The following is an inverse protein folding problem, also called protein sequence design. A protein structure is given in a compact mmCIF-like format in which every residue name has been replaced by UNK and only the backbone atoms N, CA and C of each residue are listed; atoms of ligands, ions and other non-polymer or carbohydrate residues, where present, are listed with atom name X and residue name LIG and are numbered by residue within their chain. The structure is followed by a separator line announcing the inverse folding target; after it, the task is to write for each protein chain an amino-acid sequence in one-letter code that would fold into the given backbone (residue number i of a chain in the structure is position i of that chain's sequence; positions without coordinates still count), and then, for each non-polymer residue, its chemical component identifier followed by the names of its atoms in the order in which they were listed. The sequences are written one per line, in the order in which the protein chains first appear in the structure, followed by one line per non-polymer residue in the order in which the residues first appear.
data_IF_473741745891
#
_entry.id   IF_473741745891
#
_cell.length_a   1.000
_cell.length_b   1.000
_cell.length_c   1.000
_cell.angle_alpha   90.00
_cell.angle_beta   90.00
_cell.angle_gamma   90.00
#
_symmetry.space_group_name_H-M   'P 1'
#
loop_
_entity.id
_entity.type
_entity.pdbx_description
1 polymer ?
#
# COMPACT_ATOMS: atom_id res chain seq x y z
N UNK A 1 -76.27 10.52 -50.47
CA UNK A 1 -75.12 11.10 -50.78
C UNK A 1 -74.41 12.04 -50.58
N UNK A 2 -73.01 12.10 -49.97
CA UNK A 2 -71.80 12.10 -50.86
C UNK A 2 -71.00 11.14 -50.23
N UNK A 3 -69.94 10.35 -50.92
CA UNK A 3 -68.90 9.62 -51.11
C UNK A 3 -67.97 9.94 -51.89
N UNK A 4 -67.14 10.80 -51.80
CA UNK A 4 -65.73 10.24 -52.66
C UNK A 4 -65.26 11.75 -52.17
N UNK A 5 -64.71 12.04 -50.86
CA UNK A 5 -62.85 12.83 -50.30
C UNK A 5 -62.33 12.11 -49.87
N UNK A 6 -62.33 10.45 -49.32
CA UNK A 6 -61.60 9.71 -48.67
C UNK A 6 -60.36 9.23 -49.00
N UNK A 7 -60.35 9.14 -50.65
CA UNK A 7 -59.17 8.40 -50.91
C UNK A 7 -57.65 9.24 -51.69
N UNK A 8 -58.12 10.48 -51.78
CA UNK A 8 -56.82 11.26 -52.40
C UNK A 8 -56.16 11.94 -50.77
N UNK A 9 -56.46 11.97 -49.47
CA UNK A 9 -55.43 11.70 -49.04
C UNK A 9 -54.68 10.93 -48.42
N UNK A 10 -55.18 9.69 -48.45
CA UNK A 10 -54.26 8.64 -48.72
C UNK A 10 -53.17 8.30 -49.30
N UNK A 11 -52.74 8.69 -50.53
CA UNK A 11 -51.98 8.54 -51.56
C UNK A 11 -50.61 9.69 -51.49
N UNK A 12 -51.12 10.79 -51.13
CA UNK A 12 -50.19 11.69 -50.50
C UNK A 12 -49.14 11.40 -49.60
N UNK A 13 -49.45 10.61 -48.61
CA UNK A 13 -48.84 10.33 -47.50
C UNK A 13 -48.13 9.19 -47.38
N UNK A 14 -48.41 8.44 -48.48
CA UNK A 14 -47.34 6.97 -48.77
C UNK A 14 -46.37 7.90 -50.02
N UNK A 15 -46.13 8.82 -50.33
CA UNK A 15 -44.94 9.16 -51.13
C UNK A 15 -44.59 10.20 -50.44
N UNK A 16 -44.57 10.64 -49.07
CA UNK A 16 -43.74 11.56 -48.02
C UNK A 16 -42.73 10.30 -47.54
N UNK A 17 -43.39 8.89 -47.47
CA UNK A 17 -43.04 8.00 -46.16
C UNK A 17 -42.15 7.28 -47.26
N UNK A 18 -41.91 7.44 -48.40
CA UNK A 18 -41.34 6.71 -49.60
C UNK A 18 -39.94 7.71 -50.11
N UNK A 19 -40.01 8.94 -49.55
CA UNK A 19 -38.76 10.15 -49.91
C UNK A 19 -37.78 10.23 -48.43
N UNK A 20 -38.69 9.57 -47.31
CA UNK A 20 -37.86 9.62 -46.00
C UNK A 20 -36.77 8.45 -45.97
N UNK A 21 -37.46 7.21 -46.71
CA UNK A 21 -36.97 6.19 -46.70
C UNK A 21 -35.90 6.02 -47.82
N UNK A 22 -35.30 7.42 -48.57
CA UNK A 22 -34.34 7.72 -49.52
C UNK A 22 -33.05 8.35 -49.05
N UNK A 23 -33.28 8.62 -47.51
CA UNK A 23 -32.43 9.36 -47.16
C UNK A 23 -31.37 8.78 -46.15
N UNK A 24 -31.39 7.46 -46.14
CA UNK A 24 -30.70 6.83 -44.94
C UNK A 24 -29.27 6.73 -45.98
N UNK A 25 -28.86 7.62 -46.02
CA UNK A 25 -27.40 7.47 -46.28
C UNK A 25 -26.64 7.17 -44.96
N UNK A 26 -25.97 5.75 -45.14
CA UNK A 26 -25.45 4.94 -44.16
C UNK A 26 -24.57 5.54 -43.15
N UNK A 27 -25.06 5.54 -42.49
CA UNK A 27 -23.95 5.71 -40.63
C UNK A 27 -23.30 4.40 -40.68
N UNK A 28 -22.43 4.63 -41.65
CA UNK A 28 -21.36 3.68 -41.41
C UNK A 28 -20.91 4.27 -40.39
N UNK A 29 -21.44 4.18 -38.98
CA UNK A 29 -20.26 4.34 -37.50
C UNK A 29 -18.88 3.63 -37.95
N UNK A 30 -17.98 4.28 -38.41
CA UNK A 30 -16.75 3.82 -38.98
C UNK A 30 -16.21 3.39 -36.47
N UNK A 31 -16.44 1.77 -36.65
CA UNK A 31 -15.83 1.71 -35.46
C UNK A 31 -14.22 1.66 -35.99
N UNK A 32 -14.46 2.86 -35.12
CA UNK A 32 -12.66 3.13 -34.93
C UNK A 32 -11.93 2.26 -34.09
N UNK A 33 -11.52 1.49 -34.59
CA UNK A 33 -10.65 0.73 -33.94
C UNK A 33 -9.63 0.93 -33.00
N UNK A 34 -10.30 1.18 -31.24
CA UNK A 34 -9.06 2.22 -30.75
C UNK A 34 -7.70 0.80 -30.88
N UNK A 35 -6.60 1.62 -31.39
CA UNK A 35 -5.73 0.37 -31.00
C UNK A 35 -5.68 0.02 -29.66
N UNK A 36 -5.08 -1.45 -29.33
CA UNK A 36 -5.25 -2.35 -28.70
C UNK A 36 -3.86 -1.58 -27.94
N UNK A 37 -4.14 -1.44 -26.24
CA UNK A 37 -3.21 -0.38 -25.36
C UNK A 37 -2.44 -1.61 -25.17
N UNK A 38 -1.24 -2.99 -25.25
CA UNK A 38 -0.69 -3.73 -24.70
C UNK A 38 0.01 -3.00 -23.57
N UNK A 39 -0.13 -4.33 -22.24
CA UNK A 39 0.25 -3.81 -20.93
C UNK A 39 1.09 -4.67 -20.83
N UNK A 40 2.26 -4.88 -20.48
CA UNK A 40 3.22 -5.52 -19.55
C UNK A 40 3.28 -5.80 -18.84
N UNK A 41 2.94 -6.89 -17.65
CA UNK A 41 2.90 -7.06 -16.29
C UNK A 41 4.54 -7.48 -16.14
N UNK A 42 5.67 -6.64 -15.77
CA UNK A 42 7.27 -7.50 -15.67
C UNK A 42 7.17 -7.93 -14.40
N UNK A 43 8.15 -9.30 -14.53
CA UNK A 43 9.08 -10.08 -13.59
C UNK A 43 9.18 -8.59 -12.06
N UNK A 44 9.37 -9.10 -11.39
CA UNK A 44 10.29 -8.29 -10.20
C UNK A 44 11.82 -8.99 -10.30
N UNK A 45 12.50 -7.58 -10.65
CA UNK A 45 14.31 -7.74 -10.51
C UNK A 45 14.67 -7.32 -9.28
N UNK A 46 14.10 -6.80 -7.95
CA UNK A 46 15.01 -6.34 -6.78
C UNK A 46 15.38 -7.43 -6.20
N UNK A 47 16.16 -7.05 -5.27
CA UNK A 47 16.88 -7.93 -4.17
C UNK A 47 17.28 -6.82 -2.88
N UNK A 48 16.12 -7.88 -2.10
CA UNK A 48 16.11 -8.72 -1.84
C UNK A 48 14.47 -8.83 -2.68
N UNK A 49 14.31 -10.76 -3.08
CA UNK A 49 13.45 -10.69 -3.76
C UNK A 49 11.73 -10.44 -2.91
N UNK A 50 10.92 -9.64 -4.15
CA UNK A 50 9.70 -9.54 -4.16
C UNK A 50 8.96 -10.81 -4.77
N UNK A 51 8.09 -11.25 -4.40
CA UNK A 51 6.93 -12.31 -4.71
C UNK A 51 5.29 -12.06 -5.05
N UNK A 52 5.11 -10.42 -4.88
CA UNK A 52 3.93 -9.91 -5.15
C UNK A 52 4.13 -9.61 -6.85
N UNK A 53 2.76 -9.64 -7.42
CA UNK A 53 2.19 -9.00 -8.41
C UNK A 53 1.66 -7.54 -8.73
N UNK A 54 1.63 -6.26 -9.54
CA UNK A 54 0.74 -5.76 -9.41
C UNK A 54 -0.91 -6.31 -9.69
N UNK A 55 -0.64 -7.11 -10.65
CA UNK A 55 -2.57 -8.12 -11.09
C UNK A 55 -2.31 -9.22 -11.18
N UNK A 56 -3.06 -9.95 -10.85
CA UNK A 56 -3.06 -11.87 -10.26
C UNK A 56 -3.55 -12.37 -11.50
N UNK A 57 -3.67 -13.69 -11.86
CA UNK A 57 -4.00 -13.82 -13.14
C UNK A 57 -5.16 -13.79 -12.79
N UNK A 58 -6.28 -14.10 -12.00
CA UNK A 58 -8.09 -13.75 -12.42
C UNK A 58 -8.30 -12.04 -12.92
N UNK A 59 -7.34 -11.42 -12.04
CA UNK A 59 -7.37 -10.09 -12.43
C UNK A 59 -7.00 -9.39 -13.54
N UNK A 60 -5.85 -10.53 -14.04
CA UNK A 60 -5.34 -10.50 -15.93
C UNK A 60 -6.64 -10.64 -16.73
N UNK A 61 -7.75 -11.72 -16.65
CA UNK A 61 -8.71 -11.72 -17.25
C UNK A 61 -9.66 -10.66 -17.25
N UNK A 62 -9.46 -9.97 -15.89
CA UNK A 62 -10.64 -9.27 -15.34
C UNK A 62 -10.37 -7.63 -16.00
N UNK A 63 -8.83 -7.28 -15.94
CA UNK A 63 -8.78 -5.89 -16.98
C UNK A 63 -9.11 -6.15 -18.38
N UNK A 64 -8.93 -7.52 -18.98
CA UNK A 64 -9.20 -7.20 -20.26
C UNK A 64 -10.78 -7.83 -20.64
N UNK A 65 -11.51 -8.32 -19.62
CA UNK A 65 -12.76 -7.94 -19.44
C UNK A 65 -13.33 -6.33 -19.55
N UNK A 66 -12.97 -5.48 -18.33
CA UNK A 66 -13.44 -4.36 -18.44
C UNK A 66 -13.17 -3.59 -19.41
N UNK A 67 -11.78 -3.77 -19.63
CA UNK A 67 -10.98 -2.77 -20.81
C UNK A 67 -10.89 -3.62 -22.00
N UNK A 68 -11.81 -3.80 -23.15
CA UNK A 68 -11.54 -4.52 -24.03
C UNK A 68 -10.51 -4.50 -24.86
N UNK A 69 -10.55 -2.95 -24.76
CA UNK A 69 -8.58 -2.50 -25.99
C UNK A 69 -7.81 -2.59 -24.93
N UNK A 70 -7.57 -3.37 -23.98
CA UNK A 70 -6.16 -3.40 -22.98
C UNK A 70 -5.98 -5.34 -23.46
N UNK A 71 -4.66 -5.43 -23.46
CA UNK A 71 -4.06 -6.50 -23.50
C UNK A 71 -3.46 -6.43 -22.49
N UNK A 72 -3.28 -7.67 -22.17
CA UNK A 72 -2.04 -8.10 -20.74
C UNK A 72 -1.01 -9.19 -20.98
N UNK A 73 0.01 -8.34 -20.85
CA UNK A 73 1.10 -9.44 -20.97
C UNK A 73 1.62 -9.61 -20.25
N UNK A 74 2.35 -10.76 -19.84
CA UNK A 74 2.70 -11.30 -18.59
C UNK A 74 4.46 -11.46 -18.81
N UNK A 75 5.30 -11.03 -18.66
CA UNK A 75 6.71 -12.08 -18.36
C UNK A 75 6.96 -12.90 -17.19
N UNK A 76 7.32 -13.66 -17.92
CA UNK A 76 7.72 -15.18 -17.11
C UNK A 76 8.65 -15.03 -16.11
N UNK A 77 8.17 -15.31 -14.92
CA UNK A 77 9.00 -15.62 -13.59
C UNK A 77 9.18 -16.55 -12.04
N UNK A 78 10.37 -16.76 -12.43
CA UNK A 78 10.70 -18.29 -11.42
C UNK A 78 10.12 -17.76 -10.14
N UNK A 79 10.61 -16.96 -9.46
CA UNK A 79 10.59 -16.21 -8.08
C UNK A 79 8.88 -15.54 -7.73
N UNK A 80 7.65 -15.03 -8.50
CA UNK A 80 6.66 -14.72 -7.92
C UNK A 80 5.66 -15.81 -7.65
N UNK A 81 5.09 -15.45 -6.68
CA UNK A 81 4.07 -16.49 -6.04
C UNK A 81 3.50 -16.84 -6.89
N UNK A 82 2.89 -16.21 -7.48
CA UNK A 82 1.89 -16.97 -8.71
C UNK A 82 2.36 -17.31 -9.33
N UNK A 83 2.40 -18.96 -10.31
CA UNK A 83 3.09 -19.56 -10.99
C UNK A 83 3.01 -18.97 -12.23
N UNK A 84 3.29 -19.39 -13.74
CA UNK A 84 3.49 -18.71 -14.91
C UNK A 84 2.16 -19.66 -15.42
N UNK A 85 1.94 -20.78 -14.88
CA UNK A 85 0.92 -22.16 -15.34
C UNK A 85 -0.05 -21.21 -14.63
N UNK A 86 -0.61 -20.85 -14.30
CA UNK A 86 -1.84 -19.86 -13.54
C UNK A 86 -2.28 -18.78 -14.60
N UNK A 87 -1.57 -18.16 -15.19
CA UNK A 87 -1.86 -17.08 -16.17
C UNK A 87 -2.23 -17.88 -17.13
N UNK A 88 -1.02 -18.88 -17.59
CA UNK A 88 -1.59 -19.07 -18.91
C UNK A 88 -2.84 -20.30 -18.78
N UNK A 89 -3.28 -20.89 -18.14
CA UNK A 89 -4.50 -21.83 -17.93
C UNK A 89 -5.55 -20.72 -17.99
N UNK A 90 -5.60 -19.54 -17.72
CA UNK A 90 -6.35 -18.48 -17.84
C UNK A 90 -6.46 -18.18 -19.26
N UNK A 91 -5.56 -18.16 -19.97
CA UNK A 91 -5.15 -17.93 -21.27
C UNK A 91 -4.60 -16.32 -21.55
N UNK A 92 -3.88 -15.98 -20.53
CA UNK A 92 -2.87 -14.59 -20.56
C UNK A 92 -1.68 -15.18 -20.95
N UNK A 93 -1.27 -14.37 -21.94
CA UNK A 93 -0.41 -14.35 -23.03
C UNK A 93 0.75 -13.93 -22.10
N UNK A 94 1.72 -14.99 -22.70
CA UNK A 94 3.37 -14.73 -21.67
C UNK A 94 4.39 -14.44 -22.38
N UNK A 95 5.29 -13.57 -22.48
CA UNK A 95 6.51 -13.01 -23.50
C UNK A 95 7.62 -12.62 -22.81
N UNK A 96 8.90 -13.40 -23.13
CA UNK A 96 10.08 -12.58 -22.17
C UNK A 96 10.28 -10.84 -22.48
N UNK A 97 10.40 -10.58 -23.92
CA UNK A 97 10.64 -9.45 -24.42
C UNK A 97 9.17 -8.51 -24.51
N UNK A 98 8.80 -7.79 -23.86
CA UNK A 98 8.06 -6.62 -23.64
C UNK A 98 8.04 -5.20 -24.54
N UNK A 99 9.22 -5.27 -25.31
CA UNK A 99 9.50 -4.33 -25.46
C UNK A 99 8.56 -4.01 -27.17
N UNK A 100 7.27 -4.58 -27.00
CA UNK A 100 6.43 -4.35 -27.77
C UNK A 100 5.04 -3.73 -26.91
N UNK A 101 5.02 -3.58 -25.77
CA UNK A 101 4.05 -2.68 -24.73
C UNK A 101 3.88 -2.07 -24.73
N UNK A 102 3.39 -0.78 -24.08
CA UNK A 102 3.19 0.58 -24.25
C UNK A 102 2.86 0.92 -22.90
N UNK A 103 2.67 0.52 -21.90
CA UNK A 103 2.95 0.33 -20.08
C UNK A 103 3.42 -1.15 -19.87
N UNK A 104 4.18 -0.81 -19.13
CA UNK A 104 4.58 -1.43 -17.95
C UNK A 104 4.65 -1.53 -16.53
N UNK A 105 3.91 -2.41 -15.77
CA UNK A 105 3.37 -2.95 -14.71
C UNK A 105 4.28 -3.23 -13.97
N UNK A 106 5.05 -2.98 -12.42
CA UNK A 106 5.74 -3.78 -11.89
C UNK A 106 5.64 -3.27 -10.38
N UNK A 107 5.85 -4.11 -9.34
CA UNK A 107 5.25 -3.50 -7.46
C UNK A 107 6.66 -2.50 -7.18
N UNK A 108 7.71 -3.32 -7.12
CA UNK A 108 9.07 -2.34 -7.05
C UNK A 108 10.18 -1.71 -7.71
N UNK A 109 11.06 -1.01 -7.83
CA UNK A 109 11.82 -0.68 -8.42
C UNK A 109 12.72 -1.32 -9.33
N UNK A 110 12.64 -1.40 -10.84
CA UNK A 110 13.24 -2.21 -11.63
C UNK A 110 14.52 -1.95 -11.96
N UNK A 111 15.33 -2.80 -11.63
CA UNK A 111 16.96 -2.89 -12.12
C UNK A 111 16.67 -1.94 -13.62
N UNK A 112 18.08 -1.06 -13.26
CA UNK A 112 18.30 0.35 -14.44
C UNK A 112 18.65 -0.74 -15.32
N UNK A 113 19.44 -1.73 -15.60
CA UNK A 113 19.45 -2.46 -16.84
C UNK A 113 18.61 -3.42 -17.50
N UNK A 114 17.31 -3.65 -16.55
CA UNK A 114 16.26 -4.01 -17.07
C UNK A 114 15.13 -3.11 -17.83
N UNK A 115 15.30 -2.17 -17.54
CA UNK A 115 14.50 -0.74 -18.11
C UNK A 115 14.39 -1.09 -19.59
N UNK A 116 13.24 -0.88 -20.55
CA UNK A 116 13.61 -0.38 -21.59
C UNK A 116 13.02 0.68 -22.19
N UNK A 117 14.00 1.35 -22.68
CA UNK A 117 13.54 3.03 -23.37
C UNK A 117 12.42 3.22 -23.97
N UNK A 118 11.82 4.82 -23.77
CA UNK A 118 10.50 5.01 -24.38
C UNK A 118 9.38 4.39 -24.08
N UNK A 119 9.06 3.99 -22.68
CA UNK A 119 8.08 3.08 -22.36
C UNK A 119 7.54 3.93 -21.01
N UNK A 120 6.09 3.73 -20.69
CA UNK A 120 5.30 4.35 -19.84
C UNK A 120 5.48 3.44 -19.00
N UNK A 121 6.11 3.79 -17.32
CA UNK A 121 5.98 2.75 -16.33
C UNK A 121 5.41 2.59 -15.26
N UNK A 122 4.57 1.79 -14.39
CA UNK A 122 4.10 2.26 -13.04
C UNK A 122 4.95 1.48 -11.96
N UNK A 123 5.52 1.48 -11.31
CA UNK A 123 5.74 1.00 -9.80
C UNK A 123 6.44 1.58 -8.56
N UNK A 124 6.67 0.95 -7.30
CA UNK A 124 6.70 1.77 -6.65
C UNK A 124 8.38 2.13 -6.52
N UNK A 125 9.15 3.36 -7.00
CA UNK A 125 9.91 3.91 -7.38
C UNK A 125 10.99 4.18 -6.30
N UNK A 126 10.28 4.81 -4.99
CA UNK A 126 10.98 5.69 -3.91
C UNK A 126 11.89 7.02 -3.94
N UNK A 127 12.21 7.31 -5.19
CA UNK A 127 12.91 8.09 -6.00
C UNK A 127 12.47 9.76 -5.16
N UNK A 128 11.10 9.98 -4.78
CA UNK A 128 10.81 10.93 -4.03
C UNK A 128 11.40 10.95 -2.33
N UNK A 129 11.87 10.11 -2.10
CA UNK A 129 12.82 9.97 -1.05
C UNK A 129 13.97 10.60 -1.16
N UNK A 130 14.79 10.54 -1.93
CA UNK A 130 16.20 11.17 -2.54
C UNK A 130 16.90 9.51 -1.65
N UNK A 131 16.65 9.03 -1.44
CA UNK A 131 17.73 7.34 -1.19
C UNK A 131 18.75 7.36 -2.13
N UNK A 132 20.52 7.67 -1.65
CA UNK A 132 20.88 7.57 -2.51
C UNK A 132 21.01 6.93 -3.56
N UNK A 133 20.96 5.18 -2.99
CA UNK A 133 20.73 4.24 -4.10
C UNK A 133 19.77 3.89 -4.80
N UNK A 134 19.06 5.02 -4.72
CA UNK A 134 17.85 5.51 -6.08
C UNK A 134 18.10 6.35 -7.19
N UNK A 135 19.14 6.91 -6.70
CA UNK A 135 19.42 8.24 -7.11
C UNK A 135 20.04 8.12 -8.83
N UNK A 136 20.58 6.59 -9.27
CA UNK A 136 20.59 5.91 -10.39
C UNK A 136 19.63 5.71 -11.59
N UNK A 137 18.96 5.15 -10.82
CA UNK A 137 17.18 5.04 -11.26
C UNK A 137 16.27 6.35 -11.42
N UNK A 138 16.35 7.21 -11.22
CA UNK A 138 16.14 8.65 -11.61
C UNK A 138 16.49 8.93 -12.55
N UNK A 139 18.27 8.33 -13.11
CA UNK A 139 18.92 9.52 -13.93
C UNK A 139 18.93 8.13 -15.04
N UNK A 140 18.65 6.75 -14.59
CA UNK A 140 18.01 5.95 -16.15
C UNK A 140 17.03 6.38 -16.89
N UNK A 141 16.32 6.81 -15.74
CA UNK A 141 14.53 7.41 -16.10
C UNK A 141 14.74 8.31 -17.42
N UNK A 142 15.47 8.91 -16.77
CA UNK A 142 15.26 10.55 -17.92
C UNK A 142 16.31 9.57 -19.09
N UNK A 143 17.41 9.30 -18.79
CA UNK A 143 18.24 9.24 -19.92
C UNK A 143 17.78 8.05 -20.86
N UNK A 144 16.90 6.99 -20.43
CA UNK A 144 15.97 6.22 -21.30
C UNK A 144 14.98 6.89 -22.06
N UNK A 145 14.24 8.15 -21.61
CA UNK A 145 13.31 8.46 -21.88
C UNK A 145 12.04 7.68 -21.47
N UNK A 146 12.29 7.29 -20.65
CA UNK A 146 10.50 6.63 -19.74
C UNK A 146 9.85 7.48 -19.05
N UNK A 147 8.43 7.23 -19.16
CA UNK A 147 7.49 8.22 -18.72
C UNK A 147 6.91 7.16 -17.42
N UNK A 148 7.47 7.98 -16.04
CA UNK A 148 7.39 6.97 -14.93
C UNK A 148 5.94 7.32 -14.24
N UNK A 149 5.33 6.80 -13.78
CA UNK A 149 3.77 7.09 -13.03
C UNK A 149 4.38 6.15 -11.53
N UNK A 150 4.11 7.00 -10.67
CA UNK A 150 4.63 6.34 -9.38
C UNK A 150 3.40 5.68 -8.53
N UNK A 151 3.34 4.95 -7.98
CA UNK A 151 2.37 4.53 -6.99
C UNK A 151 2.06 4.99 -5.79
N UNK A 152 3.60 5.95 -5.04
CA UNK A 152 3.60 6.17 -4.25
C UNK A 152 2.74 7.62 -4.65
N UNK A 153 2.70 8.52 -5.14
CA UNK A 153 2.65 9.49 -5.61
C UNK A 153 0.70 10.22 -5.78
N UNK A 154 0.60 8.92 -6.76
CA UNK A 154 -0.88 8.73 -6.72
C UNK A 154 -2.12 8.92 -5.94
N UNK A 155 -2.79 10.19 -5.67
CA UNK A 155 -3.60 11.02 -4.82
C UNK A 155 -4.75 11.60 -5.38
N UNK A 156 -5.92 10.88 -4.96
CA UNK A 156 -7.16 11.65 -4.57
C UNK A 156 -7.29 12.98 -4.97
N UNK A 157 -8.35 13.21 -4.66
CA UNK A 157 -8.82 14.75 -4.46
C UNK A 157 -8.62 15.47 -2.85
N UNK A 158 -8.41 13.81 -2.13
CA UNK A 158 -8.37 14.61 -1.34
C UNK A 158 -7.28 14.54 -0.06
N UNK A 159 -6.09 14.32 -1.39
CA UNK A 159 -4.59 14.21 -1.10
C UNK A 159 -4.34 13.03 -0.38
N UNK A 160 -5.30 12.15 -0.48
CA UNK A 160 -4.64 10.83 0.22
C UNK A 160 -4.38 9.67 -0.85
N UNK A 161 -3.86 8.81 -0.55
CA UNK A 161 -2.83 7.71 -1.65
C UNK A 161 -3.89 6.84 -1.98
N UNK A 162 -4.14 6.65 -3.48
CA UNK A 162 -5.33 5.77 -4.19
C UNK A 162 -5.04 4.16 -3.65
N UNK A 163 -3.94 3.92 -3.92
CA UNK A 163 -3.33 2.67 -3.59
C UNK A 163 -2.04 2.29 -2.71
N UNK A 164 -1.84 1.02 -2.41
CA UNK A 164 -0.80 0.50 -1.62
C UNK A 164 -0.64 -0.29 -0.93
N UNK A 165 -0.05 -0.83 -0.15
CA UNK A 165 0.05 -2.43 0.27
C UNK A 165 -0.04 -2.04 2.28
N UNK A 166 -0.36 -0.99 2.61
CA UNK A 166 -0.72 -0.62 4.25
C UNK A 166 -1.42 -1.59 4.63
N UNK A 167 -2.64 -1.76 4.13
CA UNK A 167 -3.70 -2.73 4.74
C UNK A 167 -2.89 -3.89 4.89
N UNK A 168 -2.12 -4.60 4.26
CA UNK A 168 -1.29 -6.10 4.40
C UNK A 168 0.00 -5.50 5.51
N UNK A 169 0.59 -4.29 5.28
CA UNK A 169 1.34 -4.24 6.13
C UNK A 169 0.72 -4.71 7.73
N UNK A 170 -0.33 -3.91 8.04
CA UNK A 170 -1.19 -3.98 9.06
C UNK A 170 -1.76 -4.92 9.58
N UNK A 171 -1.94 -5.98 8.94
CA UNK A 171 -2.45 -7.19 8.87
C UNK A 171 -1.21 -8.47 9.36
N UNK A 172 -0.50 -8.30 8.59
CA UNK A 172 0.90 -9.19 9.04
C UNK A 172 1.49 -8.58 9.92
N UNK A 173 2.05 -7.69 10.22
CA UNK A 173 2.61 -7.09 11.10
C UNK A 173 1.90 -6.97 12.26
N UNK A 174 0.70 -7.13 12.74
CA UNK A 174 -0.07 -7.60 13.59
C UNK A 174 0.03 -8.69 13.93
N UNK A 175 -0.15 -9.63 13.38
CA UNK A 175 0.22 -10.99 13.11
C UNK A 175 1.66 -11.55 13.72
N UNK A 176 2.54 -10.76 12.99
CA UNK A 176 3.73 -10.84 13.51
C UNK A 176 4.00 -10.52 15.00
N UNK A 177 3.15 -9.15 15.27
CA UNK A 177 3.62 -8.87 17.02
C UNK A 177 2.74 -9.84 17.89
N UNK A 178 2.26 -10.58 17.66
CA UNK A 178 1.33 -11.76 18.43
C UNK A 178 2.06 -12.88 17.99
N UNK A 179 2.88 -13.13 16.77
CA UNK A 179 4.20 -14.48 16.98
C UNK A 179 5.27 -13.96 18.09
N UNK A 180 5.47 -12.73 17.96
CA UNK A 180 6.74 -12.42 18.84
C UNK A 180 6.41 -12.26 20.85
N UNK A 181 4.89 -11.67 20.71
CA UNK A 181 4.57 -11.28 22.11
C UNK A 181 4.72 -13.26 22.59
N UNK A 182 4.06 -14.20 21.71
CA UNK A 182 3.51 -15.67 21.93
C UNK A 182 5.18 -16.21 22.49
N UNK A 183 6.12 -16.13 21.77
CA UNK A 183 7.47 -16.46 22.12
C UNK A 183 8.07 -15.83 22.93
N UNK A 184 8.07 -14.47 23.10
CA UNK A 184 8.92 -13.95 24.48
C UNK A 184 8.24 -14.06 25.87
N UNK A 185 7.29 -14.62 25.46
CA UNK A 185 6.45 -15.28 26.94
C UNK A 185 6.31 -16.20 26.96
N UNK A 186 6.35 -17.51 26.33
CA UNK A 186 6.50 -18.61 26.15
C UNK A 186 4.80 -19.30 26.15
N UNK A 187 4.67 -18.70 25.51
CA UNK A 187 2.72 -18.54 25.34
C UNK A 187 1.74 -19.98 24.36
N UNK A 188 2.38 -19.50 23.27
CA UNK A 188 2.10 -19.80 22.22
C UNK A 188 3.50 -19.74 21.17
N UNK A 189 3.21 -20.77 19.97
CA UNK A 189 3.98 -20.40 18.78
C UNK A 189 3.52 -20.46 17.57
N UNK A 190 3.54 -19.18 16.88
CA UNK A 190 2.56 -19.64 15.45
C UNK A 190 3.57 -19.28 14.39
N UNK A 191 3.22 -20.70 13.19
CA UNK A 191 3.69 -20.48 12.11
C UNK A 191 3.71 -18.72 11.50
N UNK A 192 5.06 -18.84 11.17
CA UNK A 192 5.59 -17.57 10.13
C UNK A 192 4.30 -17.09 8.83
N UNK A 193 4.06 -16.12 8.39
CA UNK A 193 3.10 -15.52 7.24
C UNK A 193 3.50 -15.89 5.80
N UNK A 194 4.99 -15.60 5.81
CA UNK A 194 5.79 -16.17 5.24
C UNK A 194 5.70 -17.49 4.63
N UNK A 195 5.52 -18.56 5.49
CA UNK A 195 5.11 -19.47 5.62
C UNK A 195 3.92 -20.45 5.44
N UNK A 196 2.91 -19.35 5.30
CA UNK A 196 1.70 -19.68 5.24
C UNK A 196 1.05 -20.18 3.75
N UNK A 197 0.27 -21.08 3.07
CA UNK A 197 -0.06 -20.63 1.46
C UNK A 197 -0.93 -19.53 1.03
N UNK A 198 -1.76 -18.46 2.13
CA UNK A 198 -2.49 -17.64 2.21
C UNK A 198 -3.00 -17.18 3.44
N UNK A 199 -3.56 -15.76 3.61
CA UNK A 199 -4.10 -15.36 4.83
C UNK A 199 -5.42 -16.27 5.20
N UNK A 200 -6.03 -17.01 4.90
CA UNK A 200 -6.81 -18.28 5.43
C UNK A 200 -6.11 -18.75 6.26
N UNK A 201 -5.02 -19.52 5.74
CA UNK A 201 -4.17 -20.66 6.89
C UNK A 201 -3.51 -19.78 7.74
N UNK A 202 -3.01 -18.64 7.85
CA UNK A 202 -2.30 -17.74 8.71
C UNK A 202 -3.57 -17.05 9.85
N UNK A 203 -5.01 -17.06 9.37
CA UNK A 203 -6.01 -16.77 10.07
C UNK A 203 -6.43 -18.05 10.89
N UNK A 204 -5.93 -19.36 10.79
CA UNK A 204 -5.98 -20.65 11.19
C UNK A 204 -4.96 -20.67 12.44
N UNK A 205 -3.38 -20.04 12.25
CA UNK A 205 -2.72 -20.09 13.24
C UNK A 205 -3.05 -19.56 14.64
N UNK A 206 -3.53 -18.29 14.31
CA UNK A 206 -4.45 -17.02 15.60
C UNK A 206 -5.30 -18.19 16.46
N UNK A 207 -5.96 -19.09 16.27
CA UNK A 207 -6.37 -20.39 17.11
C UNK A 207 -6.19 -20.72 17.73
N UNK A 208 -4.55 -20.91 17.86
CA UNK A 208 -3.55 -21.41 19.00
C UNK A 208 -3.30 -20.27 19.86
N UNK A 209 -3.72 -18.68 19.92
CA UNK A 209 -3.20 -17.57 20.40
C UNK A 209 -3.75 -17.65 21.93
N UNK A 210 -3.24 -18.03 22.95
CA UNK A 210 -4.26 -17.61 24.01
C UNK A 210 -3.29 -16.91 25.19
N UNK A 211 -4.50 -15.50 26.06
CA UNK A 211 -3.61 -14.54 25.97
C UNK A 211 -4.11 -14.22 27.49
N UNK A 212 -3.30 -13.90 28.14
CA UNK A 212 -3.43 -13.03 29.82
C UNK A 212 -5.00 -12.18 29.64
N UNK A 213 -5.62 -12.65 31.15
CA UNK A 213 -6.98 -11.92 31.00
C UNK A 213 -6.69 -10.34 31.03
N UNK A 214 -5.46 -10.00 31.31
CA UNK A 214 -5.77 -8.33 31.97
C UNK A 214 -4.61 -8.06 30.77
N UNK A 215 -4.73 -8.21 29.23
CA UNK A 215 -3.62 -8.33 28.42
C UNK A 215 -3.98 -7.02 28.06
N UNK A 216 -3.06 -5.78 28.09
CA UNK A 216 -3.33 -4.25 27.22
C UNK A 216 -2.47 -3.76 26.31
N UNK A 217 -3.39 -4.03 25.35
CA UNK A 217 -2.39 -3.28 23.46
C UNK A 217 -2.90 -2.15 22.79
N UNK A 218 -1.55 -1.05 23.00
CA UNK A 218 -2.21 0.01 22.30
C UNK A 218 -1.94 0.08 20.94
N UNK A 219 -3.07 0.70 19.99
CA UNK A 219 -2.77 0.85 18.60
C UNK A 219 -2.48 2.27 18.22
N UNK A 220 -1.38 2.32 17.62
CA UNK A 220 -1.13 4.07 16.86
C UNK A 220 -1.64 4.19 15.46
N UNK A 221 -2.60 5.28 15.53
CA UNK A 221 -2.41 5.38 13.44
C UNK A 221 -3.99 4.49 13.04
N UNK A 222 -4.82 6.15 12.30
CA UNK A 222 -5.94 5.56 12.09
C UNK A 222 -5.84 5.04 9.95
N UNK A 223 -4.92 5.05 9.65
CA UNK A 223 -4.52 5.15 8.13
C UNK A 223 -4.95 3.56 7.97
N UNK A 224 -4.47 3.27 6.79
CA UNK A 224 -4.74 2.00 5.71
C UNK A 224 -3.81 0.51 6.94
N UNK A 225 -2.95 1.10 7.49
CA UNK A 225 -2.18 0.40 8.04
C UNK A 225 -3.26 -0.29 9.68
N UNK A 226 -3.41 0.83 10.37
CA UNK A 226 -4.34 0.67 10.98
C UNK A 226 -5.31 -0.05 11.05
N UNK A 227 -5.91 -0.06 10.25
CA UNK A 227 -7.31 -0.54 10.19
C UNK A 227 -7.07 -1.98 9.76
N UNK A 228 -5.49 -2.53 8.74
CA UNK A 228 -4.83 -3.53 8.80
C UNK A 228 -4.95 -4.40 10.43
N UNK A 229 -4.33 -3.96 11.07
CA UNK A 229 -4.01 -4.10 12.51
C UNK A 229 -5.36 -4.15 12.76
N UNK A 230 -6.86 -3.72 13.05
CA UNK A 230 -7.83 -3.91 13.40
C UNK A 230 -8.65 -5.01 13.10
N UNK A 231 -8.01 -5.13 11.31
CA UNK A 231 -8.89 -6.50 11.06
C UNK A 231 -8.23 -8.08 12.33
N UNK A 232 -6.84 -7.86 12.49
CA UNK A 232 -6.35 -9.17 13.40
C UNK A 232 -6.75 -8.82 14.78
N UNK A 233 -7.25 -7.82 15.07
CA UNK A 233 -7.41 -7.64 16.39
C UNK A 233 -8.42 -8.12 16.75
N UNK A 234 -9.93 -8.26 15.81
CA UNK A 234 -11.30 -8.27 15.90
C UNK A 234 -11.04 -10.07 15.79
N UNK A 235 -10.49 -10.59 14.95
CA UNK A 235 -10.49 -11.96 15.17
C UNK A 235 -9.94 -12.76 16.54
N UNK A 236 -9.86 -11.75 17.51
CA UNK A 236 -9.34 -12.55 19.02
C UNK A 236 -10.37 -11.70 19.87
N UNK A 237 -10.45 -12.40 21.16
CA UNK A 237 -11.30 -11.93 22.25
C UNK A 237 -10.82 -10.72 23.00
N UNK A 238 -10.36 -9.84 22.14
CA UNK A 238 -10.16 -8.75 22.46
C UNK A 238 -11.19 -7.45 22.74
N UNK A 239 -11.11 -6.74 23.49
CA UNK A 239 -12.40 -5.92 23.30
C UNK A 239 -11.73 -4.54 22.94
N UNK A 240 -11.94 -3.75 22.05
CA UNK A 240 -11.94 -2.14 21.92
C UNK A 240 -12.38 -1.94 22.90
N UNK A 241 -11.49 -0.51 23.48
CA UNK A 241 -11.97 0.29 24.94
C UNK A 241 -11.20 1.67 24.25
N UNK A 242 -12.21 3.02 24.79
CA UNK A 242 -11.58 3.63 24.99
C UNK A 242 -10.15 3.81 25.87
N UNK A 243 -9.48 5.47 25.78
CA UNK A 243 -8.82 5.66 26.66
C UNK A 243 -8.75 5.69 28.07
N UNK A 244 -10.10 6.55 28.31
CA UNK A 244 -10.35 6.44 29.97
C UNK A 244 -10.74 4.70 30.74
N UNK A 245 -11.29 4.23 29.34
CA UNK A 245 -10.82 2.11 30.30
C UNK A 245 -9.89 2.00 30.04
N UNK A 246 -9.09 2.19 29.10
CA UNK A 246 -7.33 1.30 29.29
C UNK A 246 -7.06 1.95 30.43
N UNK A 247 -6.68 2.99 30.55
CA UNK A 247 -6.33 3.65 32.29
C UNK A 247 -6.74 2.63 33.25
N UNK A 248 -7.86 2.35 33.23
CA UNK A 248 -8.64 1.33 34.61
C UNK A 248 -8.28 -0.20 34.81
N UNK A 249 -8.78 -1.09 35.30
CA UNK A 249 -8.81 -1.93 35.42
C UNK A 249 -9.38 -3.00 34.90
N UNK A 250 -9.28 -3.92 34.14
CA UNK A 250 -9.72 -4.62 32.93
C UNK A 250 -9.67 -6.14 33.22
N UNK A 251 -10.95 -6.88 33.34
CA UNK A 251 -10.79 -8.17 33.26
C UNK A 251 -10.84 -9.09 32.58
N UNK A 252 -10.70 -8.19 30.96
CA UNK A 252 -10.42 -9.31 29.88
C UNK A 252 -9.61 -8.70 29.03
N UNK A 253 -8.73 -9.05 28.21
CA UNK A 253 -8.01 -8.21 27.40
C UNK A 253 -8.41 -6.97 26.26
N UNK A 254 -7.73 -6.02 26.35
CA UNK A 254 -8.38 -4.81 25.91
C UNK A 254 -7.90 -4.16 24.99
N UNK A 255 -7.52 -3.25 23.78
CA UNK A 255 -6.98 -2.57 23.05
C UNK A 255 -7.58 -1.48 23.17
N UNK A 256 -6.57 -0.24 23.18
CA UNK A 256 -6.94 1.16 23.14
C UNK A 256 -6.57 1.59 21.30
N UNK A 257 -7.13 1.91 20.61
CA UNK A 257 -6.62 2.62 19.11
C UNK A 257 -6.76 4.01 19.05
N UNK A 258 -5.19 4.42 18.85
CA UNK A 258 -5.54 6.45 19.07
C UNK A 258 -5.09 6.87 17.69
N UNK A 259 -5.85 7.78 17.23
CA UNK A 259 -5.22 8.99 16.75
C UNK A 259 -4.66 9.59 16.81
N UNK A 260 -3.85 10.56 15.91
CA UNK A 260 -3.17 11.81 16.16
C UNK A 260 -3.19 12.81 17.22
N UNK A 261 -4.57 13.16 17.53
CA UNK A 261 -5.08 13.88 18.49
C UNK A 261 -5.26 13.45 19.91
N UNK A 262 -4.71 12.10 20.09
CA UNK A 262 -5.29 11.29 21.17
C UNK A 262 -3.61 10.92 21.96
N UNK A 263 -2.71 11.25 20.94
CA UNK A 263 -1.07 11.05 21.81
C UNK A 263 -0.07 12.13 21.50
N UNK A 264 -0.51 12.98 20.30
CA UNK A 264 -0.10 14.54 20.51
C UNK A 264 -0.62 15.60 21.23
N UNK A 265 -0.16 16.35 22.01
CA UNK A 265 -0.52 17.60 22.79
C UNK A 265 0.38 18.86 22.36
N UNK A 266 -0.48 20.07 22.85
CA UNK A 266 0.44 21.36 22.30
C UNK A 266 0.90 21.56 23.64
N UNK A 267 2.70 22.05 23.35
CA UNK A 267 3.26 22.17 24.41
C UNK A 267 2.80 23.13 25.50
N UNK A 268 2.45 24.30 24.87
CA UNK A 268 1.35 25.56 25.42
C UNK A 268 0.15 25.34 25.43
N UNK A 269 -0.72 25.39 26.66
CA UNK A 269 -1.81 25.43 26.49
C UNK A 269 -2.96 24.00 26.34
N UNK A 270 -1.73 23.09 25.94
CA UNK A 270 -2.46 21.66 25.52
C UNK A 270 -3.61 21.66 24.41
N UNK A 271 -3.90 20.75 24.60
CA UNK A 271 -5.19 20.26 23.04
C UNK A 271 -4.49 19.80 22.08
N UNK A 272 -4.90 19.64 20.83
CA UNK A 272 -4.35 19.44 19.65
C UNK A 272 -5.66 19.83 18.58
N UNK A 273 -4.74 20.62 17.19
CA UNK A 273 -5.22 21.18 16.41
C UNK A 273 -4.33 20.39 14.82
N UNK A 274 -5.66 19.79 14.39
CA UNK A 274 -4.62 18.98 13.58
C UNK A 274 -3.51 19.53 11.83
N UNK A 275 -4.50 20.69 11.39
CA UNK A 275 -3.73 21.66 10.53
C UNK A 275 -2.61 22.65 11.50
N UNK A 276 -2.76 22.95 12.19
CA UNK A 276 -1.95 23.72 13.15
C UNK A 276 -0.41 22.77 13.31
N UNK A 277 -0.82 21.51 13.68
CA UNK A 277 0.40 20.35 13.44
C UNK A 277 1.08 20.10 12.53
N UNK A 278 0.16 19.81 11.57
CA UNK A 278 1.00 20.02 10.34
C UNK A 278 1.68 20.95 9.76
N UNK A 279 1.51 21.90 10.19
CA UNK A 279 2.05 23.58 9.57
C UNK A 279 3.33 23.80 10.71
N UNK A 280 3.27 23.58 12.10
CA UNK A 280 4.36 23.81 12.86
C UNK A 280 4.13 22.75 13.78
N UNK A 281 4.72 21.30 13.83
CA UNK A 281 4.66 20.14 14.48
C UNK A 281 5.75 20.32 15.87
N UNK A 282 6.46 21.43 15.91
CA UNK A 282 7.04 21.76 16.72
C UNK A 282 6.69 22.26 18.14
N UNK A 283 5.73 22.13 17.84
CA UNK A 283 4.80 23.00 18.98
C UNK A 283 4.32 22.36 19.92
N UNK A 284 4.22 20.89 19.20
CA UNK A 284 3.91 19.78 20.09
C UNK A 284 4.46 18.95 20.93
N UNK A 285 4.18 17.62 21.58
CA UNK A 285 5.01 16.72 22.21
C UNK A 285 3.83 15.50 21.98
N UNK A 286 4.66 14.73 22.48
CA UNK A 286 4.24 12.95 22.23
C UNK A 286 3.67 13.01 23.47
N UNK A 287 2.36 12.45 23.97
CA UNK A 287 1.59 11.61 25.08
C UNK A 287 1.48 10.18 24.93
N UNK A 288 1.91 9.48 23.90
CA UNK A 288 1.78 8.02 23.89
C UNK A 288 2.52 7.58 24.98
N UNK A 289 4.01 8.28 25.39
CA UNK A 289 4.51 7.23 26.81
C UNK A 289 3.70 6.83 27.51
N UNK A 290 2.70 7.17 27.75
CA UNK A 290 1.68 7.26 28.81
C UNK A 290 0.88 5.98 28.92
N UNK A 291 0.53 6.03 27.45
CA UNK A 291 -0.44 5.02 27.01
C UNK A 291 0.49 3.38 26.90
N UNK A 292 1.46 3.54 25.90
CA UNK A 292 2.89 2.34 26.50
C UNK A 292 3.23 2.18 27.42
N UNK A 293 3.48 2.75 28.36
CA UNK A 293 4.12 2.62 29.56
C UNK A 293 3.11 1.54 30.22
N UNK A 294 1.78 1.41 30.43
CA UNK A 294 0.97 0.38 31.28
C UNK A 294 0.15 -0.29 29.89
N UNK A 295 0.36 -0.54 28.87
CA UNK A 295 0.41 -1.47 27.42
C UNK A 295 2.02 -3.16 28.14
N UNK A 296 0.97 -3.95 27.56
CA UNK A 296 2.13 -5.37 27.48
C UNK A 296 2.57 -5.34 26.09
N UNK A 297 1.55 -4.85 25.00
CA UNK A 297 2.33 -4.73 23.65
C UNK A 297 2.04 -3.40 23.06
N UNK A 298 2.86 -2.81 22.45
CA UNK A 298 2.08 -1.73 21.50
C UNK A 298 1.98 -1.89 19.87
N UNK A 299 1.89 -1.83 18.98
CA UNK A 299 1.30 -1.70 17.62
C UNK A 299 1.53 -0.30 16.74
N UNK A 300 2.61 0.00 16.20
CA UNK A 300 2.55 1.29 15.99
C UNK A 300 2.20 1.22 14.28
N UNK A 301 1.67 2.28 13.78
CA UNK A 301 0.68 1.89 12.89
C UNK A 301 0.77 3.52 12.26
N UNK A 302 1.21 4.36 13.25
CA UNK A 302 1.21 5.69 12.64
C UNK A 302 2.16 5.88 10.85
N UNK A 303 1.76 7.38 10.74
CA UNK A 303 3.11 7.81 9.62
C UNK A 303 3.68 9.18 10.84
N UNK A 304 4.60 8.69 11.06
CA UNK A 304 5.50 10.03 11.02
C UNK A 304 6.53 10.55 9.83
N UNK A 305 6.65 12.34 9.85
CA UNK A 305 7.04 13.05 8.76
C UNK A 305 8.37 13.51 9.43
N UNK A 306 9.43 13.72 8.85
CA UNK A 306 10.94 14.59 9.51
C UNK A 306 9.79 15.94 9.94
N UNK A 307 10.71 15.77 11.36
CA UNK A 307 10.43 17.32 12.25
C UNK A 307 8.64 16.92 12.99
N UNK A 308 8.14 15.69 13.05
CA UNK A 308 6.93 15.30 13.99
C UNK A 308 7.97 15.08 15.51
N UNK A 309 7.41 15.00 16.34
CA UNK A 309 7.78 14.81 17.38
C UNK A 309 8.16 13.38 17.60
N UNK A 310 8.96 12.85 18.28
CA UNK A 310 9.37 11.41 18.38
C UNK A 310 7.56 11.01 19.44
N UNK A 311 7.35 10.08 18.84
CA UNK A 311 6.48 9.42 19.72
C UNK A 311 6.78 8.65 21.18
N UNK A 312 8.10 7.86 21.14
CA UNK A 312 8.50 7.16 22.24
C UNK A 312 10.12 7.54 21.96
N UNK A 313 10.63 8.18 22.65
CA UNK A 313 11.73 8.57 22.87
C UNK A 313 12.24 7.48 24.05
N UNK A 314 14.01 7.17 24.53
CA UNK A 314 14.34 6.72 25.02
C UNK A 314 14.21 6.81 26.47
N UNK A 315 14.18 7.33 27.14
CA UNK A 315 13.75 8.09 28.23
C UNK A 315 12.31 7.14 29.12
N UNK A 316 11.84 7.30 27.76
CA UNK A 316 10.70 6.64 28.37
C UNK A 316 10.76 5.38 28.58
N UNK A 317 11.58 4.43 28.07
CA UNK A 317 11.56 2.96 28.85
C UNK A 317 11.93 2.78 30.49
N UNK A 318 12.10 3.98 30.92
CA UNK A 318 13.03 4.05 31.86
C UNK A 318 12.27 4.43 33.03
N UNK A 319 11.03 4.54 32.59
CA UNK A 319 9.99 4.91 33.66
C UNK A 319 9.61 3.87 34.57
N UNK A 320 9.70 3.86 36.01
CA UNK A 320 9.32 3.11 37.16
C UNK A 320 8.32 1.64 36.91
N UNK A 321 7.14 2.25 36.28
CA UNK A 321 5.67 1.85 35.78
C UNK A 321 5.63 1.29 34.25
N UNK A 322 6.97 1.25 33.66
CA UNK A 322 7.12 0.89 32.06
C UNK A 322 6.86 -0.91 32.29
N UNK A 323 6.12 -1.14 31.40
CA UNK A 323 5.14 -2.93 31.47
C UNK A 323 5.32 -3.07 30.28
N UNK A 324 5.72 -2.04 28.99
CA UNK A 324 5.72 -2.93 27.28
C UNK A 324 6.83 -3.67 27.43
N UNK A 325 6.70 -4.93 26.88
CA UNK A 325 7.75 -5.83 26.61
C UNK A 325 7.48 -5.95 25.14
N UNK A 326 6.68 -5.73 24.25
CA UNK A 326 6.69 -6.43 22.92
C UNK A 326 6.17 -4.81 21.98
N UNK A 327 7.31 -4.63 21.04
CA UNK A 327 6.97 -2.93 20.43
C UNK A 327 6.53 -4.13 19.11
N UNK A 328 5.82 -4.15 18.43
CA UNK A 328 5.25 -4.64 16.76
C UNK A 328 5.31 -3.12 15.64
N UNK A 329 6.45 -2.30 15.76
CA UNK A 329 6.64 -1.47 14.79
C UNK A 329 6.41 -1.77 13.61
N UNK A 330 5.08 -1.65 12.52
CA UNK A 330 4.67 -1.54 11.45
C UNK A 330 5.46 -0.23 10.42
N UNK A 331 5.49 0.59 11.05
CA UNK A 331 5.67 1.67 10.46
C UNK A 331 7.73 1.58 10.19
N UNK A 332 8.23 1.30 11.03
CA UNK A 332 9.93 0.67 10.93
C UNK A 332 10.55 2.30 10.01
N UNK A 333 10.05 3.08 10.73
CA UNK A 333 10.91 4.02 10.63
C UNK A 333 12.54 4.21 11.32
N UNK A 334 13.40 3.85 11.28
CA UNK A 334 14.50 3.47 11.78
C UNK A 334 15.84 4.91 12.42
N UNK A 335 15.76 4.84 13.53
CA UNK A 335 16.41 6.30 14.08
C UNK A 335 15.02 7.06 14.32
N UNK A 336 13.86 6.96 14.08
CA UNK A 336 13.02 7.46 14.25
C UNK A 336 11.61 7.94 15.23
N UNK A 337 10.47 8.01 15.09
CA UNK A 337 9.77 8.09 15.80
C UNK A 337 9.38 7.01 17.10
N UNK A 338 10.43 6.11 17.50
CA UNK A 338 10.29 4.73 18.37
C UNK A 338 12.04 4.54 18.72
N UNK A 339 12.42 4.66 19.54
CA UNK A 339 13.59 4.68 19.83
C UNK A 339 14.22 3.53 19.96
N UNK A 340 13.18 2.28 20.16
CA UNK A 340 13.67 0.97 19.88
C UNK A 340 13.85 0.25 18.87
N UNK A 341 13.38 1.29 17.57
CA UNK A 341 13.78 0.82 16.05
C UNK A 341 14.75 1.20 15.69
N UNK A 342 15.93 0.62 16.13
CA UNK A 342 17.42 1.00 15.99
C UNK A 342 17.72 0.43 14.44
N UNK A 343 17.09 -0.99 14.01
CA UNK A 343 17.13 -1.59 12.82
C UNK A 343 15.76 -1.85 12.08
N UNK A 344 15.75 -2.10 11.19
CA UNK A 344 14.63 -3.03 10.19
C UNK A 344 15.05 -4.88 10.61
N UNK A 345 13.95 -5.42 10.59
CA UNK A 345 13.96 -6.86 10.58
C UNK A 345 14.11 -6.94 9.22
N UNK A 346 14.16 -8.61 9.16
CA UNK A 346 13.99 -9.40 7.90
C UNK A 346 12.79 -10.00 7.96
N UNK A 347 12.37 -10.59 7.59
CA UNK A 347 11.47 -12.01 7.15
C UNK A 347 12.05 -13.20 7.75
N UNK A 348 13.13 -13.52 7.11
CA UNK A 348 13.93 -14.35 8.06
C UNK A 348 15.12 -14.21 9.56
N UNK A 349 14.45 -13.15 9.50
CA UNK A 349 15.31 -12.76 10.84
C UNK A 349 14.37 -11.55 11.73
N UNK A 350 13.17 -11.82 12.47
CA UNK A 350 11.92 -10.98 12.54
C UNK A 350 12.09 -10.27 13.66
N UNK A 351 12.79 -10.26 14.78
CA UNK A 351 12.68 -10.03 15.73
C UNK A 351 14.16 -10.01 16.33
N UNK A 352 14.01 -8.82 17.37
CA UNK A 352 15.22 -8.57 18.25
C UNK A 352 14.55 -7.75 19.68
N UNK A 353 16.04 -7.97 20.19
CA UNK A 353 15.79 -6.90 21.82
C UNK A 353 16.19 -5.81 21.41
N UNK A 354 15.40 -4.58 22.18
CA UNK A 354 15.85 -3.43 22.38
C UNK A 354 16.98 -3.00 24.06
N UNK A 355 17.50 -3.04 24.37
CA UNK A 355 18.01 -2.69 25.98
C UNK A 355 18.41 -1.23 25.96
N UNK A 356 17.05 -0.71 27.08
CA UNK A 356 17.06 0.53 27.21
C UNK A 356 18.10 1.24 28.10
N UNK A 357 18.57 0.97 28.67
CA UNK A 357 20.06 0.95 29.47
C UNK A 357 21.09 1.33 28.52
N UNK A 358 21.65 0.68 27.37
CA UNK A 358 23.00 0.59 26.48
C UNK A 358 22.52 1.46 25.02
N UNK A 359 21.00 1.32 24.74
CA UNK A 359 20.42 1.96 23.62
C UNK A 359 20.95 0.91 22.41
N UNK A 360 21.22 -0.11 22.86
CA UNK A 360 21.90 -1.66 22.17
C UNK A 360 20.76 -2.43 21.44
N UNK A 361 21.33 -3.08 20.47
CA UNK A 361 20.64 -4.65 20.29
C UNK A 361 21.27 -5.30 21.29
N UNK A 362 20.19 -6.61 21.49
CA UNK A 362 20.36 -7.91 22.50
C UNK A 362 19.44 -9.06 22.13
N UNK A 363 19.22 -9.66 22.72
CA UNK A 363 18.49 -11.07 22.64
C UNK A 363 17.06 -10.56 22.98
N UNK A 364 16.17 -10.93 22.11
CA UNK A 364 14.65 -10.25 22.71
C UNK A 364 13.77 -11.12 23.61
N UNK A 365 14.59 -12.53 24.09
CA UNK A 365 14.60 -13.51 24.81
C UNK A 365 14.54 -12.43 26.34
N UNK A 366 15.49 -11.80 26.39
CA UNK A 366 15.72 -11.40 27.73
C UNK A 366 15.67 -10.42 28.68
N UNK A 367 15.44 -10.75 29.42
CA UNK A 367 14.67 -9.70 30.45
C UNK A 367 14.89 -8.64 30.55
N UNK A 368 16.35 -8.24 29.95
CA UNK A 368 16.40 -6.43 29.97
C UNK A 368 16.22 -6.06 28.88
N UNK A 369 15.71 -6.78 27.84
CA UNK A 369 15.03 -6.02 26.45
C UNK A 369 13.94 -5.69 26.30
N UNK A 370 13.11 -4.91 25.96
CA UNK A 370 12.08 -4.78 24.72
C UNK A 370 12.29 -5.66 23.79
N UNK A 371 11.34 -6.71 23.27
CA UNK A 371 11.24 -7.42 22.11
C UNK A 371 10.59 -6.59 21.19
N UNK A 372 11.05 -6.66 19.98
CA UNK A 372 11.26 -5.75 18.88
C UNK A 372 10.78 -6.34 17.54
N UNK A 373 9.86 -6.26 16.66
CA UNK A 373 9.49 -6.39 15.64
C UNK A 373 9.53 -5.08 14.55
N UNK A 374 10.56 -5.47 13.64
CA UNK A 374 10.28 -4.13 12.65
C UNK A 374 10.82 -4.37 11.37
N UNK A 375 9.46 -5.57 10.78
CA UNK A 375 10.19 -5.81 9.15
C UNK A 375 9.64 -4.97 8.12
N UNK A 376 10.77 -4.55 7.33
CA UNK A 376 10.41 -3.51 6.15
C UNK A 376 9.99 -3.85 5.23
N UNK A 377 9.58 -4.53 4.75
CA UNK A 377 8.14 -5.49 4.05
C UNK A 377 7.48 -6.61 3.91
N UNK A 378 6.62 -6.32 5.26
CA UNK A 378 5.71 -7.49 5.60
C UNK A 378 4.56 -7.56 4.87
N UNK A 379 3.85 -7.06 3.78
CA UNK A 379 3.10 -7.76 3.23
C UNK A 379 3.59 -8.31 1.80
N UNK A 380 5.12 -9.05 1.79
CA UNK A 380 5.48 -10.01 1.38
C UNK A 380 5.47 -11.14 1.64
N UNK A 381 5.49 -11.26 2.85
CA UNK A 381 5.22 -12.80 3.63
C UNK A 381 3.69 -13.47 3.34
N UNK A 382 2.61 -12.47 2.82
CA UNK A 382 1.47 -12.87 2.34
C UNK A 382 1.19 -12.33 0.68
N UNK A 383 2.12 -12.37 -0.06
CA UNK A 383 2.34 -11.86 -1.39
C UNK A 383 1.14 -11.79 -2.27
N UNK A 384 0.20 -13.48 -2.16
CA UNK A 384 -0.85 -13.70 -2.95
C UNK A 384 -1.96 -12.66 -2.68
N UNK A 385 -2.50 -12.74 -1.69
CA UNK A 385 -3.17 -12.04 -0.95
C UNK A 385 -3.10 -10.14 -0.93
N UNK A 386 -1.68 -9.98 -0.70
CA UNK A 386 -1.11 -8.48 -0.87
C UNK A 386 -1.60 -8.23 -2.74
N UNK A 387 -0.94 -8.60 -3.16
CA UNK A 387 -1.10 -8.83 -4.44
C UNK A 387 -2.92 -8.34 -4.71
N UNK A 388 -3.24 -9.73 -4.50
CA UNK A 388 -5.45 -9.02 -4.71
C UNK A 388 -5.45 -7.84 -4.19
N UNK A 389 -5.43 -8.09 -3.23
CA UNK A 389 -6.03 -6.25 -2.79
C UNK A 389 -5.54 -4.93 -3.37
N UNK A 390 -4.04 -5.57 -3.36
CA UNK A 390 -3.15 -4.15 -4.53
C UNK A 390 -4.01 -4.26 -6.19
N UNK A 391 -4.01 -5.22 -6.65
CA UNK A 391 -4.74 -5.18 -8.16
C UNK A 391 -6.11 -4.57 -7.93
N UNK A 392 -7.11 -5.29 -6.98
CA UNK A 392 -8.47 -4.94 -6.49
C UNK A 392 -8.55 -3.27 -6.71
N UNK A 393 -7.39 -2.53 -6.02
CA UNK A 393 -7.38 -1.11 -5.67
C UNK A 393 -7.02 -0.39 -7.40
N UNK A 394 -5.79 -1.07 -8.04
CA UNK A 394 -5.38 -0.55 -9.11
C UNK A 394 -6.57 -0.48 -10.55
N UNK A 395 -7.34 -1.60 -10.38
CA UNK A 395 -8.45 -2.13 -11.18
C UNK A 395 -9.49 -1.05 -11.12
N UNK A 396 -9.95 -0.48 -9.74
CA UNK A 396 -11.18 0.13 -9.11
C UNK A 396 -10.88 1.72 -9.31
N UNK A 397 -9.22 1.75 -9.15
CA UNK A 397 -9.38 3.60 -9.15
C UNK A 397 -8.24 3.87 -9.99
N UNK A 398 -7.09 3.21 -10.59
CA UNK A 398 -6.06 4.05 -11.23
C UNK A 398 -5.85 3.11 -12.45
N UNK A 399 -6.16 2.12 -13.69
CA UNK A 399 -6.49 1.87 -14.98
C UNK A 399 -7.84 2.73 -15.37
N UNK A 400 -9.02 2.89 -14.99
CA UNK A 400 -9.85 3.72 -15.48
C UNK A 400 -9.09 5.20 -15.66
N UNK A 401 -8.14 5.51 -15.30
CA UNK A 401 -7.74 7.33 -15.66
C UNK A 401 -6.31 7.24 -16.45
N UNK A 402 -5.90 5.86 -16.61
CA UNK A 402 -4.74 5.61 -17.59
C UNK A 402 -5.50 5.26 -18.65
N UNK A 403 -6.58 4.39 -19.03
CA UNK A 403 -6.90 3.68 -20.48
C UNK A 403 -8.27 4.52 -21.13
N UNK A 404 -8.89 5.26 -19.97
CA UNK A 404 -10.03 6.11 -20.49
C UNK A 404 -9.54 7.46 -20.53
N UNK A 405 -10.39 8.67 -19.44
CA UNK A 405 -9.87 9.53 -19.10
C UNK A 405 -9.43 9.96 -17.76
N UNK A 406 -8.52 10.79 -17.37
CA UNK A 406 -8.09 11.70 -16.27
C UNK A 406 -8.30 12.98 -16.22
N UNK A 407 -9.60 13.67 -15.79
CA UNK A 407 -10.16 14.67 -15.63
C UNK A 407 -9.61 15.28 -14.84
N UNK A 408 -8.96 15.03 -13.54
CA UNK A 408 -8.38 15.16 -12.45
C UNK A 408 -6.87 15.48 -12.42
N UNK A 409 -6.15 15.25 -13.86
CA UNK A 409 -4.77 15.09 -14.07
C UNK A 409 -4.12 13.83 -12.91
N UNK A 410 -4.63 13.32 -12.27
CA UNK A 410 -4.24 12.28 -11.09
C UNK A 410 -2.74 11.80 -11.64
N UNK A 411 -3.23 11.35 -13.13
CA UNK A 411 -1.95 10.14 -13.38
C UNK A 411 -0.59 11.40 -13.97
N UNK A 412 -0.98 12.66 -14.45
CA UNK A 412 -0.17 13.94 -14.65
C UNK A 412 0.65 13.78 -13.66
N UNK A 413 0.21 14.78 -12.20
CA UNK A 413 0.43 14.73 -11.41
C UNK A 413 1.58 13.76 -10.48
N UNK A 414 1.08 12.45 -10.47
CA UNK A 414 2.00 11.38 -10.40
C UNK A 414 2.87 10.85 -11.12
N UNK A 415 3.18 11.68 -12.30
CA UNK A 415 3.97 11.50 -13.10
C UNK A 415 5.56 11.96 -13.60
N UNK A 416 6.49 10.99 -12.58
CA UNK A 416 8.02 11.77 -12.42
C UNK A 416 8.31 12.15 -13.19
N UNK A 417 8.69 11.41 -14.33
CA UNK A 417 9.61 11.76 -16.13
C UNK A 417 8.72 11.62 -17.61
N UNK A 418 9.15 12.20 -17.69
CA UNK A 418 8.81 12.36 -19.68
C UNK A 418 8.95 11.19 -20.68
N UNK A 419 8.36 10.75 -21.74
CA UNK A 419 8.84 10.58 -22.97
C UNK A 419 10.05 11.60 -23.69
N UNK A 420 10.16 12.54 -22.98
CA UNK A 420 10.99 13.85 -23.77
C UNK A 420 12.41 13.22 -23.10
N UNK A 421 12.31 12.35 -21.80
CA UNK A 421 13.50 12.46 -20.62
C UNK A 421 13.67 13.90 -19.79
N UNK A 422 12.26 14.16 -19.27
CA UNK A 422 12.40 15.51 -18.39
C UNK A 422 11.55 15.02 -16.96
N UNK A 423 12.13 15.58 -15.99
CA UNK A 423 11.04 15.95 -14.99
C UNK A 423 9.79 16.63 -15.22
N UNK A 424 8.91 16.23 -14.75
CA UNK A 424 7.79 17.00 -14.90
C UNK A 424 7.51 17.62 -13.63
N UNK A 425 6.86 19.72 -14.00
CA UNK A 425 6.63 20.40 -12.58
C UNK A 425 6.80 20.30 -11.21
N UNK A 426 5.83 19.16 -11.45
CA UNK A 426 5.54 17.97 -9.39
C UNK A 426 7.20 18.07 -9.47
N UNK A 427 7.55 17.75 -9.90
CA UNK A 427 8.78 16.93 -9.58
C UNK A 427 9.73 17.41 -9.93
N UNK A 428 10.51 18.98 -10.24
CA UNK A 428 11.92 19.71 -10.25
C UNK A 428 12.14 19.48 -9.11
N UNK A 429 12.21 19.31 -7.90
CA UNK A 429 12.57 19.57 -7.08
C UNK A 429 13.53 18.46 -6.72
N UNK A 430 13.43 16.94 -7.76
CA UNK A 430 14.53 16.27 -7.78
C UNK A 430 15.54 16.28 -9.20
N UNK A 431 15.75 17.85 -9.41
CA UNK A 431 16.73 18.01 -10.57
C UNK A 431 18.30 17.63 -9.55
N UNK A 432 18.28 18.38 -8.83
CA UNK A 432 19.75 18.13 -8.05
C UNK A 432 19.97 16.47 -7.70
N UNK A 433 19.30 15.75 -7.48
CA UNK A 433 18.95 14.31 -6.96
C UNK A 433 19.27 13.69 -8.42
N UNK A 434 18.54 13.98 -9.11
CA UNK A 434 18.44 13.79 -10.78
C UNK A 434 20.06 13.86 -11.05
N UNK A 435 20.56 14.81 -10.53
CA UNK A 435 22.14 14.94 -11.35
C UNK A 435 21.62 16.06 -12.71
N UNK A 436 20.60 16.89 -12.75
CA UNK A 436 20.49 18.37 -13.64
C UNK A 436 20.41 18.96 -12.56
N UNK A 437 22.27 19.57 -13.51
CA UNK A 437 22.33 21.15 -12.99
C UNK A 437 21.43 22.17 -13.50
#
# INVERSE_FOLDING_TARGET
MPRTQGLTFLLSKAEDIASLCRSSTTFATSIQVMSKVKIGVIREGKVPPDFRVPLTPKQCVEVQRIFPNAEIIVQPSPIRKFKDEEYISLGIKMQEDLSDCDLLMGVKEVPVQQLIPSKTYLFFSHTIKKQPHNANLMRALLDKKIRMVDYETLKGQDGKRLIGFGRYAGIVGTFEGFRLYGKRHGLYDLKSPNDCEDRVEMELEMKKIDLPKDLKIVVSGFGRVGHGAEEILKLLPIKRVNPETFFGKTEVPVYVHLDSQEYYERKEFGGFDKKDFYLSPEKYHSTLPDYVRRADMYIACHLWAGGNPVLLPAEAYNHPDWRCQVIADISCDTNGPIASTIRASKISDPFYGYNPKTGSEGDFMDDSTVAVMAIDNLPCELPKDASEAFGAELIEKVLPLLLNEDPNQIIWKATETTLQGELTPHFEYLSEYAGLS
#
